data_IF_019996127045
#
_entry.id   IF_019996127045
#
_cell.length_a   1.000
_cell.length_b   1.000
_cell.length_c   1.000
_cell.angle_alpha   90.00
_cell.angle_beta   90.00
_cell.angle_gamma   90.00
#
_symmetry.space_group_name_H-M   'P 1'
#
loop_
_entity.id
_entity.type
_entity.pdbx_description
1 polymer ?
#
# COMPACT_ATOMS: atom_id res chain seq x y z
N UNK A 1 -33.89 0.76 10.14
CA UNK A 1 -32.66 1.74 10.36
C UNK A 1 -31.25 1.66 11.42
N UNK A 2 -30.89 0.66 10.96
CA UNK A 2 -29.20 0.04 11.47
C UNK A 2 -28.57 -0.79 10.70
N UNK A 3 -27.97 -0.05 9.84
CA UNK A 3 -27.38 -0.55 8.39
C UNK A 3 -25.75 0.04 8.62
N UNK A 4 -25.65 0.74 9.71
CA UNK A 4 -23.83 1.34 9.91
C UNK A 4 -23.49 0.23 10.54
N UNK A 5 -23.83 -1.02 11.35
CA UNK A 5 -22.98 -2.37 11.78
C UNK A 5 -22.68 -3.07 10.53
N UNK A 6 -23.65 -3.25 9.68
CA UNK A 6 -23.43 -3.81 8.61
C UNK A 6 -22.25 -3.54 7.89
N UNK A 7 -22.36 -2.18 7.71
CA UNK A 7 -20.71 -1.35 6.88
C UNK A 7 -19.58 -1.36 7.60
N UNK A 8 -19.71 -1.29 8.91
CA UNK A 8 -18.58 -1.90 10.01
C UNK A 8 -18.17 -3.10 9.68
N UNK A 9 -19.13 -3.76 9.88
CA UNK A 9 -18.41 -5.13 9.70
C UNK A 9 -18.13 -5.87 8.43
N UNK A 10 -18.46 -4.96 7.32
CA UNK A 10 -18.24 -5.32 5.75
C UNK A 10 -16.45 -4.60 5.66
N UNK A 11 -16.39 -3.52 6.20
CA UNK A 11 -15.08 -2.88 6.05
C UNK A 11 -14.04 -3.81 6.90
N UNK A 12 -14.46 -4.01 7.84
CA UNK A 12 -13.66 -5.11 8.51
C UNK A 12 -13.17 -6.67 8.33
N UNK A 13 -13.85 -7.65 7.88
CA UNK A 13 -13.85 -8.54 7.00
C UNK A 13 -13.02 -7.85 5.69
N UNK A 14 -12.98 -7.06 4.99
CA UNK A 14 -12.61 -6.79 4.29
C UNK A 14 -11.22 -6.31 3.92
N UNK A 15 -10.80 -5.31 5.02
CA UNK A 15 -9.22 -5.16 5.80
C UNK A 15 -8.54 -6.57 6.09
N UNK A 16 -9.34 -7.54 7.03
CA UNK A 16 -8.88 -8.94 7.31
C UNK A 16 -8.31 -9.35 6.02
N UNK A 17 -9.41 -9.55 5.30
CA UNK A 17 -9.29 -10.48 4.14
C UNK A 17 -7.57 -9.88 3.39
N UNK A 18 -7.64 -8.14 2.98
CA UNK A 18 -6.95 -7.69 2.29
C UNK A 18 -5.50 -8.08 2.88
N UNK A 19 -5.16 -7.92 4.38
CA UNK A 19 -4.50 -8.39 5.32
C UNK A 19 -3.89 -9.72 4.87
N UNK A 20 -4.28 -10.73 4.45
CA UNK A 20 -4.22 -11.64 4.41
C UNK A 20 -3.74 -11.98 2.69
N UNK A 21 -4.72 -11.99 1.50
CA UNK A 21 -4.15 -11.64 0.56
C UNK A 21 -2.96 -10.63 0.66
N UNK A 22 -2.26 -9.53 1.46
CA UNK A 22 -1.28 -9.19 1.15
C UNK A 22 0.16 -9.74 1.28
N UNK A 23 0.13 -10.68 2.33
CA UNK A 23 0.91 -11.68 2.75
C UNK A 23 0.86 -12.43 2.08
N UNK A 24 0.06 -13.42 1.60
CA UNK A 24 0.20 -14.10 0.91
C UNK A 24 0.51 -14.06 -1.07
N UNK A 25 -0.16 -13.36 -1.07
CA UNK A 25 -0.30 -12.96 -2.84
C UNK A 25 0.35 -11.53 -2.82
N UNK A 26 0.39 -10.62 -2.54
CA UNK A 26 0.37 -9.56 -2.82
C UNK A 26 1.95 -8.94 -2.55
N UNK A 27 2.89 -9.69 -1.40
CA UNK A 27 4.20 -9.92 -0.92
C UNK A 27 4.74 -10.00 -2.19
N UNK A 28 5.02 -11.05 -2.84
CA UNK A 28 5.43 -11.44 -4.06
C UNK A 28 5.57 -10.62 -4.74
N UNK A 29 4.90 -10.03 -5.17
CA UNK A 29 4.39 -9.26 -6.64
C UNK A 29 4.93 -8.04 -6.75
N UNK A 30 6.04 -7.49 -7.00
CA UNK A 30 6.41 -5.99 -7.56
C UNK A 30 5.74 -5.46 -8.92
N UNK A 31 4.86 -5.01 -8.62
CA UNK A 31 3.71 -4.81 -9.46
C UNK A 31 4.17 -3.03 -9.61
N UNK A 32 4.33 -2.62 -11.07
CA UNK A 32 4.08 -1.23 -11.52
C UNK A 32 3.04 -0.32 -11.07
N UNK A 33 2.75 0.55 -10.55
CA UNK A 33 1.81 1.29 -10.33
C UNK A 33 0.69 1.64 -11.46
N UNK A 34 1.13 1.62 -12.86
CA UNK A 34 0.30 1.62 -14.17
C UNK A 34 -0.16 0.53 -14.28
N UNK A 35 0.33 -0.57 -13.72
CA UNK A 35 -0.38 -1.87 -14.37
C UNK A 35 -1.60 -2.08 -13.54
N UNK A 36 -1.81 -1.61 -11.74
CA UNK A 36 -2.87 -1.64 -10.85
C UNK A 36 -3.95 -0.92 -11.71
N UNK A 37 -3.51 0.54 -11.79
CA UNK A 37 -4.64 0.92 -12.29
C UNK A 37 -5.17 1.04 -13.86
N UNK A 38 -4.31 0.09 -14.79
CA UNK A 38 -4.93 -0.15 -15.78
C UNK A 38 -5.94 -1.41 -15.56
N UNK A 39 -5.55 -2.65 -14.71
CA UNK A 39 -6.17 -3.48 -14.02
C UNK A 39 -7.42 -2.69 -13.55
N UNK A 40 -7.75 -1.46 -12.60
CA UNK A 40 -8.74 -1.32 -11.91
C UNK A 40 -9.73 -0.58 -12.73
N UNK A 41 -9.17 -0.16 -13.82
CA UNK A 41 -9.73 0.81 -15.27
C UNK A 41 -10.64 -0.28 -16.01
N UNK A 42 -10.17 -1.45 -15.91
CA UNK A 42 -10.27 -2.91 -16.89
C UNK A 42 -11.89 -3.12 -16.00
N UNK A 43 -11.48 -3.89 -14.51
CA UNK A 43 -12.81 -4.18 -14.02
C UNK A 43 -13.86 -3.07 -13.97
N UNK A 44 -13.75 -1.59 -13.62
CA UNK A 44 -14.75 -0.73 -13.47
C UNK A 44 -15.21 -0.48 -15.39
N UNK A 45 -14.58 -0.51 -16.20
CA UNK A 45 -15.20 -1.08 -17.11
C UNK A 45 -16.25 -1.70 -17.98
N UNK A 46 -15.47 -3.04 -17.58
CA UNK A 46 -16.24 -4.54 -17.81
C UNK A 46 -17.72 -4.35 -17.22
N UNK A 47 -17.45 -4.02 -16.04
CA UNK A 47 -18.72 -3.58 -15.10
C UNK A 47 -20.12 -2.77 -15.34
N UNK A 48 -19.48 -2.12 -15.92
CA UNK A 48 -20.77 -0.98 -16.95
C UNK A 48 -21.29 -1.20 -17.92
N UNK A 49 -20.27 -2.21 -18.60
CA UNK A 49 -21.28 -3.02 -20.14
C UNK A 49 -22.02 -3.94 -19.38
N UNK A 50 -21.33 -4.88 -18.66
CA UNK A 50 -22.49 -5.76 -18.32
C UNK A 50 -23.51 -6.21 -17.37
N UNK A 51 -24.95 -6.70 -17.38
CA UNK A 51 -25.95 -6.95 -16.68
C UNK A 51 -25.54 -8.18 -16.34
N UNK A 52 -25.26 -7.95 -14.71
CA UNK A 52 -24.66 -8.65 -14.01
C UNK A 52 -25.82 -9.02 -12.81
N UNK A 53 -26.03 -10.08 -12.43
CA UNK A 53 -26.36 -10.87 -11.24
C UNK A 53 -26.11 -9.80 -10.07
N UNK A 54 -27.48 -9.72 -8.70
CA UNK A 54 -26.96 -9.03 -7.54
C UNK A 54 -25.46 -9.62 -6.63
N UNK A 55 -25.73 -10.48 -7.17
CA UNK A 55 -24.57 -11.66 -6.21
C UNK A 55 -23.19 -11.36 -6.55
N UNK A 56 -22.99 -11.40 -8.34
CA UNK A 56 -21.87 -10.97 -9.05
C UNK A 56 -21.09 -9.59 -8.36
N UNK A 57 -22.16 -8.29 -8.51
CA UNK A 57 -21.52 -7.24 -8.25
C UNK A 57 -21.25 -7.20 -6.74
N UNK A 58 -21.80 -7.89 -5.94
CA UNK A 58 -21.36 -7.90 -4.38
C UNK A 58 -19.45 -8.60 -4.69
N UNK A 59 -19.50 -9.46 -5.37
CA UNK A 59 -17.90 -9.74 -5.34
C UNK A 59 -17.36 -8.61 -6.15
N UNK A 60 -17.57 -8.17 -7.35
CA UNK A 60 -17.12 -7.00 -7.99
C UNK A 60 -16.85 -6.06 -6.64
N UNK A 61 -17.92 -5.62 -6.17
CA UNK A 61 -17.24 -4.51 -5.53
C UNK A 61 -16.76 -4.99 -4.18
N UNK A 62 -16.62 -5.89 -3.37
CA UNK A 62 -15.43 -6.23 -2.96
C UNK A 62 -14.04 -6.42 -3.15
N UNK A 63 -13.87 -6.78 -4.40
CA UNK A 63 -12.71 -6.74 -5.41
C UNK A 63 -11.81 -5.44 -5.68
N UNK A 64 -13.27 -4.64 -5.86
CA UNK A 64 -12.97 -2.99 -6.14
C UNK A 64 -12.58 -2.35 -4.80
N UNK A 65 -12.99 -2.64 -3.79
CA UNK A 65 -12.26 -2.20 -2.61
C UNK A 65 -10.68 -3.28 -2.64
N UNK A 66 -10.74 -3.95 -2.47
CA UNK A 66 -9.50 -4.62 -2.48
C UNK A 66 -8.36 -4.07 -3.66
N UNK A 67 -8.29 -3.59 -4.85
CA UNK A 67 -7.48 -2.64 -6.08
C UNK A 67 -7.39 -1.70 -5.09
N UNK A 68 -8.25 -0.76 -4.30
CA UNK A 68 -8.52 0.32 -4.21
C UNK A 68 -7.34 0.32 -3.21
N UNK A 69 -7.57 -0.81 -1.82
CA UNK A 69 -6.27 -0.77 -1.26
C UNK A 69 -4.97 -0.98 -1.62
N UNK A 70 -5.27 -2.08 -2.32
CA UNK A 70 -3.93 -2.45 -2.91
C UNK A 70 -3.08 -0.51 -3.86
N UNK A 71 -3.69 -0.39 -4.59
CA UNK A 71 -3.29 0.81 -4.99
C UNK A 71 -2.79 1.68 -3.85
N UNK A 72 -3.66 1.97 -2.48
CA UNK A 72 -2.63 3.10 -1.91
C UNK A 72 -1.91 2.16 -1.21
N UNK A 73 -1.64 1.41 -0.87
CA UNK A 73 -0.48 0.56 0.04
C UNK A 73 0.94 1.17 -1.07
N UNK A 74 0.98 0.58 -2.68
CA UNK A 74 1.88 0.92 -3.61
C UNK A 74 2.13 2.12 -3.57
N UNK A 75 1.64 3.44 -3.17
CA UNK A 75 1.32 4.64 -3.53
C UNK A 75 2.47 5.29 -2.04
N UNK A 76 1.80 4.79 -0.80
CA UNK A 76 2.52 4.48 0.35
C UNK A 76 3.90 4.18 0.35
N UNK A 77 4.04 3.15 -0.08
CA UNK A 77 5.11 2.49 0.18
C UNK A 77 6.07 3.57 -1.12
N UNK A 78 6.24 3.68 -2.26
CA UNK A 78 6.89 4.58 -3.00
C UNK A 78 7.15 6.02 -2.23
N UNK A 79 6.10 6.71 -1.48
CA UNK A 79 6.31 7.56 -0.81
C UNK A 79 7.34 7.29 0.12
N UNK A 80 7.13 6.54 1.34
CA UNK A 80 7.92 6.18 2.25
C UNK A 80 9.72 5.80 1.76
N UNK A 81 9.53 5.11 0.74
CA UNK A 81 11.11 4.70 -0.05
C UNK A 81 11.63 6.34 -0.57
N UNK A 82 10.74 7.03 -1.40
CA UNK A 82 11.04 8.44 -1.67
C UNK A 82 11.90 9.31 -0.44
N UNK A 83 11.45 9.35 0.74
CA UNK A 83 11.82 9.82 2.26
C UNK A 83 12.99 9.11 2.65
N UNK A 84 12.68 8.17 2.97
CA UNK A 84 13.69 6.72 3.37
C UNK A 84 15.40 7.17 2.48
N UNK A 85 15.21 7.40 0.78
CA UNK A 85 15.91 7.83 0.27
C UNK A 85 16.77 9.37 0.22
N UNK A 86 15.95 9.75 0.59
CA UNK A 86 16.15 11.64 1.00
C UNK A 86 16.98 11.68 2.38
N UNK A 87 16.62 11.20 3.45
CA UNK A 87 17.02 10.89 4.61
C UNK A 87 18.78 9.98 4.37
N UNK A 88 18.63 8.89 3.64
CA UNK A 88 19.63 8.36 3.52
C UNK A 88 20.97 9.66 2.61
N UNK A 89 20.65 9.85 1.62
CA UNK A 89 21.81 10.94 1.00
C UNK A 89 21.59 12.20 2.28
N UNK A 90 20.99 12.97 3.28
CA UNK A 90 21.20 13.50 4.01
C UNK A 90 22.57 12.96 5.12
N UNK A 91 22.51 11.48 5.46
CA UNK A 91 23.20 11.29 6.30
C UNK A 91 24.64 10.50 5.58
N UNK A 92 24.20 10.91 4.13
CA UNK A 92 26.01 10.38 3.09
C UNK A 92 26.02 11.88 3.17
N UNK A 93 26.04 13.21 3.29
CA UNK A 93 26.18 14.41 3.29
C UNK A 93 26.52 14.83 4.60
N UNK A 94 26.40 14.47 5.33
CA UNK A 94 26.76 14.86 7.24
C UNK A 94 28.79 14.52 7.13
N UNK A 95 28.91 16.13 7.10
CA UNK A 95 30.43 16.20 7.47
C UNK A 95 31.02 15.32 8.23
N UNK A 96 32.29 14.81 7.44
CA UNK A 96 32.69 13.18 8.30
C UNK A 96 33.40 13.55 9.47
N UNK A 97 33.13 13.16 10.67
CA UNK A 97 33.76 13.26 11.82
C UNK A 97 35.11 13.42 11.90
N UNK A 98 35.54 14.45 12.57
CA UNK A 98 37.50 15.20 12.16
C UNK A 98 37.80 14.71 12.79
N UNK A 99 38.89 13.24 12.05
CA UNK A 99 39.89 12.25 12.96
C UNK A 99 40.57 12.67 14.07
N UNK A 100 40.43 12.10 14.67
CA UNK A 100 41.00 12.38 16.47
C UNK A 100 40.12 13.23 17.28
N UNK A 101 38.80 13.26 17.03
CA UNK A 101 38.08 13.68 18.50
C UNK A 101 37.84 12.51 19.31
N UNK A 102 37.97 11.82 19.30
CA UNK A 102 37.97 10.70 20.31
C UNK A 102 39.23 10.21 21.41
N UNK A 103 40.47 10.75 20.71
CA UNK A 103 41.70 10.86 21.44
C UNK A 103 41.76 11.56 22.58
N UNK A 104 40.70 12.59 22.97
CA UNK A 104 41.22 13.93 23.67
C UNK A 104 39.87 13.45 24.83
N UNK A 105 39.12 12.25 25.00
CA UNK A 105 39.01 12.40 26.37
C UNK A 105 39.60 11.04 27.17
N UNK A 106 40.53 10.36 26.84
CA UNK A 106 41.91 9.67 27.87
C UNK A 106 42.69 10.81 28.19
N UNK A 107 42.35 11.24 29.42
CA UNK A 107 43.55 12.25 30.56
C UNK A 107 43.32 10.45 31.14
N UNK A 108 44.89 10.46 31.35
CA UNK A 108 45.70 10.06 32.47
C UNK A 108 45.68 10.29 33.43
#
# INVERSE_FOLDING_TARGET
MNNFLSIILFVFISLISYNLLKIFVLSNIKVNKLIILILFLLVIGASFFVNLPLFVMYIIQWLYFILILWFIDIFMDERREKIKNKNKKVIQNRPKPKPNRAKMNKKV
#
